data_IF_322846189144
#
_entry.id   IF_322846189144
#
_cell.length_a   1.000
_cell.length_b   1.000
_cell.length_c   1.000
_cell.angle_alpha   90.00
_cell.angle_beta   90.00
_cell.angle_gamma   90.00
#
_symmetry.space_group_name_H-M   'P 1'
#
loop_
_entity.id
_entity.type
_entity.pdbx_description
1 polymer ?
#
# COMPACT_ATOMS: atom_id res chain seq x y z
N UNK A 1 11.78 -11.07 -9.38
CA UNK A 1 12.10 -9.61 -9.78
C UNK A 1 10.38 -9.10 -9.52
N UNK A 2 9.08 -9.43 -10.02
CA UNK A 2 8.43 -8.93 -10.20
C UNK A 2 7.68 -8.32 -8.17
N UNK A 3 7.66 -9.22 -7.44
CA UNK A 3 7.53 -9.31 -5.88
C UNK A 3 7.85 -7.67 -5.14
N UNK A 4 9.44 -7.90 -5.56
CA UNK A 4 10.06 -6.78 -5.45
C UNK A 4 9.74 -5.36 -5.78
N UNK A 5 9.39 -5.25 -7.00
CA UNK A 5 8.97 -4.32 -7.40
C UNK A 5 7.63 -3.60 -6.37
N UNK A 6 7.02 -4.98 -6.35
CA UNK A 6 5.50 -4.83 -5.98
C UNK A 6 5.54 -4.21 -4.24
N UNK A 7 6.56 -4.67 -3.80
CA UNK A 7 6.92 -4.49 -2.30
C UNK A 7 8.07 -2.69 -2.05
N UNK A 8 8.46 -2.68 -2.96
CA UNK A 8 8.61 -1.36 -3.21
C UNK A 8 8.17 -0.54 -3.48
N UNK A 9 6.79 -0.46 -4.47
CA UNK A 9 6.14 0.72 -4.90
C UNK A 9 4.57 0.38 -3.81
N UNK A 10 4.76 -0.39 -3.00
CA UNK A 10 3.81 -0.50 -1.52
C UNK A 10 4.36 0.36 -0.19
N UNK A 11 5.73 0.42 -0.03
CA UNK A 11 6.60 1.39 1.00
C UNK A 11 7.15 3.18 -0.52
N UNK A 12 6.45 2.85 -1.52
CA UNK A 12 6.32 4.31 -1.99
C UNK A 12 5.81 5.57 -1.39
N UNK A 13 6.60 7.15 -1.51
CA UNK A 13 6.08 7.52 -1.26
C UNK A 13 5.03 8.75 -1.58
N UNK A 14 4.76 8.34 -2.48
CA UNK A 14 3.31 8.77 -3.59
C UNK A 14 2.07 8.09 -2.80
N UNK A 15 1.11 8.89 -2.37
CA UNK A 15 -0.34 7.72 -2.00
C UNK A 15 -0.97 6.79 -3.81
N UNK A 16 -0.90 7.64 -4.24
CA UNK A 16 -1.46 6.85 -5.92
C UNK A 16 -1.04 5.73 -6.27
N UNK A 17 0.26 5.78 -6.06
CA UNK A 17 1.51 4.57 -5.95
C UNK A 17 1.27 3.51 -5.17
N UNK A 18 1.12 4.09 -3.80
CA UNK A 18 0.80 3.03 -3.25
C UNK A 18 -0.90 2.71 -3.06
N UNK A 19 -1.66 2.83 -3.42
CA UNK A 19 -3.31 2.24 -3.60
C UNK A 19 -3.15 1.65 -4.86
N UNK A 20 -2.49 2.11 -5.88
CA UNK A 20 -2.41 1.08 -7.20
C UNK A 20 -1.84 -0.24 -6.65
N UNK A 21 -0.51 0.15 -5.72
CA UNK A 21 0.23 -0.99 -5.40
C UNK A 21 -0.78 -2.00 -4.60
N UNK A 22 -1.13 -1.63 -3.76
CA UNK A 22 -2.16 -2.43 -2.78
C UNK A 22 -2.62 -3.29 -3.75
N UNK A 23 -4.16 -2.25 -4.82
CA UNK A 23 -4.95 -3.18 -5.29
C UNK A 23 -4.46 -4.37 -6.03
N UNK A 24 -2.80 -3.88 -6.56
CA UNK A 24 -2.40 -4.99 -7.24
C UNK A 24 -2.16 -6.40 -6.65
N UNK A 25 -1.86 -6.02 -5.19
CA UNK A 25 -1.26 -6.96 -4.35
C UNK A 25 -2.52 -7.62 -3.98
N UNK A 26 -3.45 -7.24 -3.79
CA UNK A 26 -5.14 -8.28 -3.46
C UNK A 26 -5.35 -8.90 -4.69
N UNK A 27 -4.87 -8.41 -5.90
CA UNK A 27 -5.36 -9.39 -7.08
C UNK A 27 -4.18 -10.73 -6.78
N UNK A 28 -2.72 -10.17 -6.99
CA UNK A 28 -1.92 -10.99 -6.85
C UNK A 28 -1.96 -12.11 -5.86
N UNK A 29 -2.28 -11.62 -4.37
CA UNK A 29 -2.29 -12.87 -3.57
C UNK A 29 -3.81 -13.76 -4.01
N UNK A 30 -4.74 -13.38 -4.20
CA UNK A 30 -6.34 -13.89 -5.14
C UNK A 30 -5.92 -14.70 -5.79
N UNK A 31 -4.92 -14.41 -6.85
CA UNK A 31 -4.57 -15.26 -7.79
C UNK A 31 -3.28 -16.48 -7.76
N UNK A 32 -3.04 -16.33 -6.84
CA UNK A 32 -1.56 -17.50 -6.18
C UNK A 32 -2.59 -18.10 -5.59
N UNK A 33 -3.17 -17.97 -4.41
CA UNK A 33 -4.16 -19.00 -3.59
C UNK A 33 -5.01 -19.72 -3.98
N UNK A 34 -5.69 -19.45 -5.59
CA UNK A 34 -6.34 -20.53 -6.29
C UNK A 34 -5.35 -21.08 -6.99
N UNK A 35 -4.25 -21.15 -6.97
CA UNK A 35 -3.39 -22.72 -7.50
C UNK A 35 -3.50 -23.44 -6.73
N UNK A 36 -3.42 -25.10 -7.01
CA UNK A 36 -3.26 -25.98 -6.16
C UNK A 36 -1.72 -25.96 -5.75
N UNK A 37 -0.85 -25.48 -6.35
CA UNK A 37 0.46 -25.41 -5.59
C UNK A 37 0.65 -23.75 -5.01
N UNK A 38 -0.37 -23.24 -4.85
CA UNK A 38 -0.40 -21.83 -4.22
C UNK A 38 0.18 -21.57 -3.30
N UNK A 39 1.34 -22.03 -2.96
CA UNK A 39 2.51 -21.48 -1.51
C UNK A 39 2.78 -20.04 -1.62
N UNK A 40 2.84 -19.23 -0.34
CA UNK A 40 3.73 -18.24 -0.37
C UNK A 40 4.97 -18.78 0.65
N UNK A 41 6.20 -18.64 -0.73
CA UNK A 41 7.16 -19.10 0.25
C UNK A 41 7.51 -18.03 1.60
N UNK A 42 8.10 -18.21 2.61
CA UNK A 42 8.71 -17.56 3.53
C UNK A 42 9.51 -15.70 3.30
N UNK A 43 10.14 -16.10 2.71
CA UNK A 43 10.90 -15.06 1.72
C UNK A 43 10.08 -14.35 0.75
N UNK A 44 9.42 -15.15 0.32
CA UNK A 44 7.68 -13.51 -0.48
C UNK A 44 7.01 -12.99 0.68
N UNK A 45 6.58 -13.87 1.87
CA UNK A 45 5.71 -13.48 2.50
C UNK A 45 6.30 -12.28 3.18
N UNK A 46 7.60 -12.13 3.82
CA UNK A 46 8.50 -11.65 4.26
C UNK A 46 8.01 -9.67 3.42
N UNK A 47 8.95 -10.07 2.18
CA UNK A 47 9.08 -9.04 1.13
C UNK A 47 7.65 -8.20 1.47
N UNK A 48 6.59 -8.92 1.03
CA UNK A 48 5.53 -8.39 1.09
C UNK A 48 4.89 -7.83 2.40
N UNK A 49 5.12 -7.86 3.34
CA UNK A 49 4.96 -7.29 5.16
C UNK A 49 5.51 -6.59 5.32
N UNK A 50 6.99 -6.25 4.85
CA UNK A 50 7.75 -5.67 4.99
C UNK A 50 7.01 -3.83 3.87
N UNK A 51 6.71 -4.43 2.99
CA UNK A 51 6.06 -3.48 1.99
C UNK A 51 4.98 -3.12 2.08
N UNK A 52 3.79 -3.58 3.12
CA UNK A 52 2.68 -3.51 3.89
C UNK A 52 2.83 -2.47 5.14
N UNK A 53 3.80 -3.31 5.87
CA UNK A 53 4.10 -2.22 6.97
C UNK A 53 4.50 -0.79 7.12
N UNK A 54 5.68 -0.35 5.74
CA UNK A 54 6.07 0.85 5.34
C UNK A 54 4.53 1.64 4.71
N UNK A 55 3.95 0.88 4.32
CA UNK A 55 2.10 1.55 3.63
C UNK A 55 1.85 1.73 4.89
N UNK A 56 1.35 1.29 5.50
CA UNK A 56 0.76 1.80 6.87
C UNK A 56 1.61 2.93 7.60
N UNK A 57 2.52 2.77 7.94
CA UNK A 57 3.54 3.49 8.58
C UNK A 57 3.36 4.95 8.02
N UNK A 58 3.53 4.76 6.76
CA UNK A 58 3.04 6.01 5.69
C UNK A 58 1.76 6.96 5.69
N UNK A 59 0.76 6.44 6.63
CA UNK A 59 -0.62 6.56 6.73
C UNK A 59 -0.71 7.44 7.69
N UNK A 60 0.38 7.41 8.42
CA UNK A 60 0.48 8.85 9.62
C UNK A 60 0.21 10.38 8.96
N UNK A 61 -0.96 10.68 9.27
CA UNK A 61 -1.26 12.07 9.23
C UNK A 61 -1.65 12.54 10.31
N UNK A 62 -0.42 13.50 10.44
CA UNK A 62 -0.55 14.22 11.76
C UNK A 62 -2.22 14.60 12.12
N UNK A 63 -2.73 14.35 13.24
CA UNK A 63 -3.77 15.12 13.84
C UNK A 63 -3.80 16.72 13.50
N UNK A 64 -4.67 17.13 12.44
CA UNK A 64 -3.93 18.61 11.98
C UNK A 64 -4.40 19.49 13.43
N UNK A 65 -3.96 19.88 14.06
CA UNK A 65 -3.79 20.77 15.21
C UNK A 65 -4.66 22.04 14.85
N UNK A 66 -5.81 21.96 15.04
CA UNK A 66 -6.84 23.42 15.31
C UNK A 66 -6.61 24.58 14.17
N UNK A 67 -6.06 24.30 13.52
CA UNK A 67 -6.04 25.56 12.67
C UNK A 67 -7.00 25.56 11.43
N UNK A 68 -8.19 25.21 11.25
CA UNK A 68 -9.10 25.35 10.24
C UNK A 68 -9.82 26.46 9.74
N UNK A 69 -8.46 27.28 9.20
CA UNK A 69 -8.94 28.80 8.99
C UNK A 69 -8.68 28.81 7.29
N UNK A 70 -9.85 28.02 6.81
CA UNK A 70 -9.55 28.22 4.87
C UNK A 70 -8.80 27.79 3.73
N UNK A 71 -9.34 26.50 3.61
CA UNK A 71 -8.93 26.04 1.89
C UNK A 71 -10.45 26.12 1.39
N UNK A 72 -10.63 27.33 0.30
CA UNK A 72 -12.04 26.88 -0.15
C UNK A 72 -11.48 25.97 -1.36
N UNK A 73 -12.37 25.35 -2.16
CA UNK A 73 -12.40 24.55 -3.09
C UNK A 73 -11.86 23.20 -2.97
N UNK A 74 -12.89 22.27 -2.50
CA UNK A 74 -13.23 21.40 -3.10
C UNK A 74 -12.17 19.82 -3.67
N UNK A 75 -11.32 19.61 -2.79
CA UNK A 75 -10.49 18.28 -3.02
C UNK A 75 -10.30 17.36 -1.08
N UNK A 76 -11.07 17.00 -0.53
CA UNK A 76 -10.30 16.38 0.57
C UNK A 76 -9.69 15.18 -0.52
N UNK A 77 -8.61 14.91 0.20
CA UNK A 77 -7.53 14.15 -0.51
C UNK A 77 -7.60 13.13 0.49
N UNK A 78 -8.93 12.38 0.36
CA UNK A 78 -9.09 10.86 0.67
C UNK A 78 -10.62 10.63 1.35
N UNK A 79 -11.54 11.45 0.62
CA UNK A 79 -12.40 10.59 -0.36
C UNK A 79 -11.81 9.87 -1.60
#
# INVERSE_FOLDING_TARGET
PALIQLAQRLAGNEQVTRDRAVRKLRKYIVARTQRATGGFTHDELLKIWKGLFYCLWMQDKPLLQYTAVVKPSGRCQNC
#
